data_IF_532728227305
#
_entry.id   IF_532728227305
#
_cell.length_a   1.000
_cell.length_b   1.000
_cell.length_c   1.000
_cell.angle_alpha   90.00
_cell.angle_beta   90.00
_cell.angle_gamma   90.00
#
_symmetry.space_group_name_H-M   'P 1'
#
loop_
_entity.id
_entity.type
_entity.pdbx_description
1 polymer ?
#
# COMPACT_ATOMS: atom_id res chain seq x y z
N UNK A 1 -10.35 21.92 -14.31
CA UNK A 1 -10.82 20.63 -14.57
C UNK A 1 -11.78 19.38 -14.10
N UNK A 2 -12.95 19.30 -14.39
CA UNK A 2 -14.25 18.37 -13.93
C UNK A 2 -13.81 16.84 -14.11
N UNK A 3 -14.13 16.41 -12.67
CA UNK A 3 -13.18 14.74 -13.07
C UNK A 3 -14.90 14.14 -12.98
N UNK A 4 -14.94 12.89 -14.00
CA UNK A 4 -16.07 12.51 -14.33
C UNK A 4 -16.61 11.50 -13.16
N UNK A 5 -17.78 11.59 -12.83
CA UNK A 5 -18.60 10.70 -12.01
C UNK A 5 -18.01 9.54 -11.90
N UNK A 6 -17.59 8.85 -12.60
CA UNK A 6 -17.00 7.82 -13.19
C UNK A 6 -15.71 7.19 -12.29
N UNK A 7 -14.82 8.54 -12.81
CA UNK A 7 -13.16 8.74 -12.52
C UNK A 7 -13.41 9.09 -10.99
N UNK A 8 -14.37 9.45 -10.69
CA UNK A 8 -14.23 9.74 -8.72
C UNK A 8 -14.76 8.38 -8.36
N UNK A 9 -16.03 7.60 -8.53
CA UNK A 9 -16.11 6.58 -8.26
C UNK A 9 -15.32 5.21 -8.39
N UNK A 10 -13.98 5.19 -9.07
CA UNK A 10 -13.27 4.36 -9.34
C UNK A 10 -12.22 4.80 -8.62
N UNK A 11 -11.61 5.37 -8.43
CA UNK A 11 -10.67 6.54 -7.60
C UNK A 11 -10.67 5.94 -5.93
N UNK A 12 -12.37 6.65 -5.48
CA UNK A 12 -12.86 5.97 -4.08
C UNK A 12 -12.82 4.30 -3.79
N UNK A 13 -13.19 3.40 -4.59
CA UNK A 13 -13.50 2.31 -4.42
C UNK A 13 -11.79 2.00 -4.70
N UNK A 14 -10.85 1.97 -5.34
CA UNK A 14 -9.79 1.86 -5.32
C UNK A 14 -8.52 2.15 -3.89
N UNK A 15 -9.09 3.73 -3.69
CA UNK A 15 -8.40 3.96 -2.18
C UNK A 15 -9.20 3.09 -1.14
N UNK A 16 -10.40 2.30 -0.80
CA UNK A 16 -10.85 1.75 0.38
C UNK A 16 -10.10 0.52 -0.11
N UNK A 17 -10.23 0.02 -1.12
CA UNK A 17 -9.40 -1.55 -1.48
C UNK A 17 -8.28 -1.61 -0.74
N UNK A 18 -7.59 -0.27 -1.39
CA UNK A 18 -6.33 -0.21 -0.71
C UNK A 18 -6.30 0.02 0.87
N UNK A 19 -6.68 0.70 1.34
CA UNK A 19 -6.50 1.13 2.91
C UNK A 19 -7.05 -0.86 3.64
N UNK A 20 -8.22 -1.15 3.32
CA UNK A 20 -8.63 -2.33 3.75
C UNK A 20 -7.28 -3.51 3.16
N UNK A 21 -6.73 -3.49 2.19
CA UNK A 21 -5.56 -4.00 2.49
C UNK A 21 -4.05 -3.83 2.71
N UNK A 22 -3.66 -2.58 3.29
CA UNK A 22 -3.17 -2.12 4.59
C UNK A 22 -3.47 -2.45 5.92
N UNK A 23 -4.62 -2.74 6.43
CA UNK A 23 -5.11 -3.03 7.65
C UNK A 23 -5.04 -4.44 7.80
N UNK A 24 -5.50 -5.74 6.40
CA UNK A 24 -5.46 -6.55 6.30
C UNK A 24 -4.13 -7.26 6.59
N UNK A 25 -3.30 -6.75 5.71
CA UNK A 25 -2.26 -6.68 5.98
C UNK A 25 -1.04 -6.75 7.15
N UNK A 26 -0.88 -5.13 7.70
CA UNK A 26 -0.75 -5.41 9.04
C UNK A 26 -1.42 -5.92 9.99
N UNK A 27 -2.23 -6.67 10.15
CA UNK A 27 -3.09 -7.29 10.93
C UNK A 27 -2.28 -8.77 10.53
N UNK A 28 -2.16 -9.32 9.75
CA UNK A 28 -1.47 -10.05 9.42
C UNK A 28 0.35 -10.40 10.17
N UNK A 29 0.97 -9.59 9.67
CA UNK A 29 1.95 -9.13 10.08
C UNK A 29 2.60 -8.73 11.80
N UNK A 30 1.62 -8.20 12.33
CA UNK A 30 1.48 -8.35 13.51
C UNK A 30 0.38 -9.23 14.43
N UNK A 31 0.39 -10.57 13.77
CA UNK A 31 -0.08 -11.90 14.10
C UNK A 31 0.79 -12.88 13.92
N UNK A 32 0.84 -13.72 15.42
CA UNK A 32 1.81 -14.81 15.61
C UNK A 32 1.75 -15.98 14.90
N UNK A 33 0.35 -16.37 14.33
CA UNK A 33 -0.44 -17.30 13.78
C UNK A 33 0.17 -17.70 12.26
N UNK A 34 1.33 -17.48 12.30
CA UNK A 34 1.78 -17.39 10.35
C UNK A 34 1.65 -19.24 10.36
N UNK A 35 2.79 -19.68 11.34
CA UNK A 35 2.61 -21.31 11.59
C UNK A 35 2.44 -21.25 12.99
N UNK A 36 1.49 -22.41 12.92
CA UNK A 36 0.96 -22.96 14.37
C UNK A 36 1.37 -24.66 13.93
N UNK A 37 1.49 -24.90 15.54
CA UNK A 37 1.93 -26.34 15.99
C UNK A 37 1.34 -26.65 17.17
N UNK A 38 0.75 -27.79 16.88
CA UNK A 38 0.16 -28.58 18.32
C UNK A 38 1.40 -29.71 18.84
N UNK A 39 1.79 -29.46 19.97
CA UNK A 39 3.06 -30.52 20.60
C UNK A 39 2.60 -31.22 21.73
N UNK A 40 1.79 -32.45 21.30
CA UNK A 40 1.32 -32.98 22.34
C UNK A 40 2.03 -33.71 24.00
N UNK A 41 3.09 -33.94 23.38
CA UNK A 41 4.31 -33.83 24.51
C UNK A 41 4.25 -33.02 25.48
N UNK A 42 4.44 -31.87 25.36
CA UNK A 42 4.17 -30.74 25.96
C UNK A 42 3.42 -29.93 26.30
N UNK A 43 1.82 -30.29 25.48
CA UNK A 43 0.73 -30.62 25.59
C UNK A 43 0.35 -28.74 25.42
N UNK A 44 1.17 -28.04 24.94
CA UNK A 44 1.33 -26.62 24.23
C UNK A 44 1.06 -26.38 22.76
N UNK A 45 0.08 -25.43 22.51
CA UNK A 45 0.33 -24.90 21.30
C UNK A 45 1.11 -23.95 20.71
N UNK A 46 1.73 -23.92 20.02
CA UNK A 46 2.76 -23.01 19.41
C UNK A 46 2.55 -22.46 18.32
N UNK A 47 2.40 -21.04 18.66
CA UNK A 47 2.71 -19.56 17.53
C UNK A 47 3.94 -19.11 16.55
N UNK A 48 3.96 -19.34 15.51
CA UNK A 48 5.48 -19.02 14.97
C UNK A 48 4.60 -18.05 14.15
N UNK A 49 5.39 -16.71 14.47
CA UNK A 49 5.12 -15.37 13.68
C UNK A 49 6.32 -15.08 13.09
N UNK A 50 6.04 -14.15 12.29
CA UNK A 50 7.41 -13.50 11.07
C UNK A 50 8.28 -12.81 12.12
N UNK A 51 8.40 -12.52 13.68
CA UNK A 51 9.05 -11.64 14.17
C UNK A 51 8.83 -11.52 15.78
N UNK A 52 8.01 -12.52 15.99
CA UNK A 52 7.69 -13.23 18.06
C UNK A 52 6.97 -14.31 17.28
N UNK A 53 7.05 -15.05 18.49
CA UNK A 53 7.02 -16.20 18.95
C UNK A 53 5.88 -16.52 20.26
N UNK A 54 4.63 -16.90 20.00
CA UNK A 54 3.96 -17.27 21.13
C UNK A 54 3.51 -18.68 21.78
N UNK A 55 3.48 -19.24 23.12
CA UNK A 55 3.15 -20.37 23.63
C UNK A 55 1.94 -20.47 24.27
N UNK A 56 1.18 -21.55 23.97
CA UNK A 56 -0.09 -21.76 24.92
C UNK A 56 -0.15 -22.62 25.38
N UNK A 57 -0.14 -23.33 27.36
CA UNK A 57 -0.26 -24.21 27.48
C UNK A 57 -1.68 -25.07 27.40
N UNK A 58 -2.03 -25.94 27.11
CA UNK A 58 -3.24 -26.90 27.37
C UNK A 58 -3.80 -27.02 28.35
N UNK A 59 -4.77 -26.94 29.29
CA UNK A 59 -5.23 -27.24 30.60
C UNK A 59 -5.64 -28.60 30.48
N UNK A 60 -5.36 -29.45 31.77
CA UNK A 60 -6.52 -30.66 32.06
C UNK A 60 -7.62 -30.17 32.33
N UNK A 61 -8.98 -30.38 31.86
CA UNK A 61 -10.39 -30.53 32.08
C UNK A 61 -10.60 -31.76 33.41
N UNK A 62 -10.39 -31.19 34.56
CA UNK A 62 -11.02 -31.94 35.82
C UNK A 62 -11.95 -31.57 36.33
N UNK A 63 -12.40 -29.92 35.87
CA UNK A 63 -13.67 -29.24 36.66
C UNK A 63 -14.39 -28.70 35.14
N UNK A 64 -15.96 -29.37 35.18
CA UNK A 64 -16.85 -28.95 34.30
C UNK A 64 -17.15 -27.47 34.09
N UNK A 65 -16.64 -26.73 34.94
CA UNK A 65 -16.32 -24.91 35.00
C UNK A 65 -15.79 -24.23 34.11
N UNK A 66 -14.50 -24.68 34.30
CA UNK A 66 -13.10 -23.94 33.44
C UNK A 66 -12.91 -24.44 31.78
N UNK A 67 -14.37 -24.95 31.22
CA UNK A 67 -14.26 -24.73 29.80
C UNK A 67 -14.05 -23.83 28.74
N UNK A 68 -13.93 -22.86 29.26
CA UNK A 68 -13.94 -21.53 28.54
C UNK A 68 -12.98 -20.68 29.00
N UNK A 69 -11.78 -20.79 30.09
CA UNK A 69 -10.34 -19.69 30.06
C UNK A 69 -9.51 -20.61 29.40
N UNK A 70 -9.30 -19.77 28.32
CA UNK A 70 -7.96 -19.93 27.57
C UNK A 70 -6.83 -19.38 28.34
N UNK A 71 -6.01 -20.44 28.21
CA UNK A 71 -4.72 -19.96 28.93
C UNK A 71 -4.23 -18.55 27.93
N UNK A 72 -3.57 -17.80 28.84
CA UNK A 72 -3.14 -16.09 28.09
C UNK A 72 -1.94 -16.87 27.29
N UNK A 73 -1.74 -16.00 26.06
CA UNK A 73 -0.77 -16.54 25.00
C UNK A 73 0.24 -15.88 25.91
N UNK A 74 1.93 -16.61 25.74
CA UNK A 74 2.62 -15.95 26.10
C UNK A 74 3.96 -15.44 25.00
N UNK A 75 4.15 -14.35 24.66
CA UNK A 75 4.86 -13.89 23.67
C UNK A 75 6.41 -13.63 23.69
N UNK A 76 7.38 -13.89 22.95
CA UNK A 76 8.82 -13.67 22.94
C UNK A 76 8.61 -13.36 21.66
N UNK A 77 9.98 -12.47 21.62
CA UNK A 77 10.54 -11.87 20.44
C UNK A 77 11.76 -12.75 19.62
N UNK A 78 11.82 -12.66 18.34
CA UNK A 78 12.90 -13.76 17.89
C UNK A 78 14.08 -13.11 17.74
N UNK A 79 14.23 -11.49 17.98
CA UNK A 79 15.54 -10.74 18.12
C UNK A 79 16.39 -10.47 19.33
N UNK A 80 15.65 -11.21 20.71
CA UNK A 80 16.12 -10.91 21.82
C UNK A 80 17.01 -12.18 21.99
N UNK A 81 18.52 -11.45 22.44
CA UNK A 81 19.61 -12.13 22.69
C UNK A 81 19.42 -12.89 23.81
N UNK A 82 18.76 -12.93 25.15
CA UNK A 82 18.57 -13.87 26.19
C UNK A 82 17.69 -15.00 25.47
N UNK A 83 16.45 -15.21 24.72
CA UNK A 83 15.84 -16.10 23.71
C UNK A 83 16.89 -17.11 22.85
N UNK A 84 17.72 -16.31 22.15
CA UNK A 84 19.15 -16.68 21.30
C UNK A 84 19.58 -17.21 22.24
N UNK A 85 20.42 -17.39 23.28
CA UNK A 85 21.26 -18.25 24.70
C UNK A 85 20.60 -19.46 25.00
N UNK A 86 19.35 -18.77 25.59
CA UNK A 86 18.35 -20.20 25.85
C UNK A 86 18.55 -20.98 24.49
N UNK A 87 18.04 -20.89 23.36
CA UNK A 87 18.38 -21.93 22.49
C UNK A 87 19.55 -22.16 21.93
N UNK A 88 20.64 -21.33 22.13
CA UNK A 88 21.93 -21.78 21.74
C UNK A 88 22.09 -23.34 22.99
N UNK A 89 21.64 -22.61 24.72
CA UNK A 89 22.22 -23.89 25.45
C UNK A 89 21.15 -25.19 24.89
N UNK A 90 20.08 -25.05 25.12
CA UNK A 90 19.20 -26.29 24.64
C UNK A 90 19.22 -26.99 23.70
N UNK A 91 20.12 -26.30 22.11
CA UNK A 91 20.63 -26.94 21.46
C UNK A 91 22.29 -27.56 21.53
N UNK A 92 22.83 -27.10 22.23
CA UNK A 92 24.26 -27.96 23.31
C UNK A 92 23.87 -29.12 23.70
N UNK A 93 22.57 -29.25 24.12
CA UNK A 93 22.05 -30.39 24.80
C UNK A 93 21.43 -31.03 24.12
N UNK A 94 21.21 -31.05 23.18
CA UNK A 94 20.20 -32.02 22.06
C UNK A 94 19.48 -33.70 22.83
N UNK A 95 20.81 -34.32 22.96
CA UNK A 95 20.52 -35.69 23.10
C UNK A 95 19.76 -35.95 24.92
N UNK A 96 19.72 -35.08 25.66
CA UNK A 96 19.30 -34.45 26.88
C UNK A 96 18.04 -33.66 26.99
N UNK A 97 18.03 -32.71 26.00
CA UNK A 97 16.52 -31.87 25.73
C UNK A 97 15.83 -32.26 24.73
N UNK A 98 14.67 -33.05 24.46
CA UNK A 98 13.98 -32.87 23.26
C UNK A 98 13.30 -32.10 22.55
N UNK A 99 13.26 -30.46 23.82
CA UNK A 99 12.86 -29.37 22.99
C UNK A 99 13.48 -28.93 22.20
N UNK A 100 15.13 -29.24 21.97
CA UNK A 100 16.01 -28.65 21.50
C UNK A 100 15.75 -28.59 19.63
N UNK A 101 15.02 -29.51 19.34
CA UNK A 101 14.52 -29.46 17.73
C UNK A 101 13.04 -28.72 17.46
N UNK A 102 12.96 -28.28 18.36
CA UNK A 102 11.78 -27.05 18.60
C UNK A 102 12.47 -25.82 18.74
N UNK A 103 13.46 -25.43 18.90
CA UNK A 103 14.03 -24.14 19.80
C UNK A 103 14.95 -23.59 18.74
N UNK A 104 15.30 -24.42 17.38
CA UNK A 104 15.59 -23.82 16.30
C UNK A 104 14.64 -23.38 15.28
N UNK A 105 13.31 -23.34 15.29
CA UNK A 105 12.18 -22.42 15.21
C UNK A 105 12.03 -21.20 15.74
N UNK A 106 12.01 -20.76 16.90
CA UNK A 106 12.68 -19.19 17.38
C UNK A 106 13.29 -18.74 16.77
N UNK A 107 14.80 -19.03 16.51
CA UNK A 107 15.46 -18.69 15.53
C UNK A 107 14.93 -17.07 14.80
N UNK A 108 15.57 -16.51 14.64
CA UNK A 108 15.05 -15.22 13.18
C UNK A 108 15.72 -15.61 11.88
N UNK A 109 15.36 -16.78 11.09
CA UNK A 109 16.23 -17.12 10.38
C UNK A 109 16.33 -16.28 8.89
N UNK A 110 17.00 -16.14 8.06
CA UNK A 110 17.18 -15.36 6.75
C UNK A 110 15.89 -14.95 5.99
N UNK A 111 15.32 -16.54 5.46
CA UNK A 111 13.96 -16.40 5.22
C UNK A 111 13.05 -15.09 5.68
N UNK A 112 13.00 -15.11 7.47
CA UNK A 112 12.34 -14.58 7.85
C UNK A 112 12.52 -12.66 7.76
N UNK A 113 13.42 -12.86 7.83
CA UNK A 113 14.25 -11.55 7.61
C UNK A 113 13.99 -10.77 6.41
N UNK A 114 14.23 -11.98 5.13
CA UNK A 114 13.48 -11.55 3.58
C UNK A 114 12.03 -11.22 3.91
N UNK A 115 11.33 -11.55 4.06
CA UNK A 115 10.04 -11.78 4.33
C UNK A 115 9.72 -10.62 5.08
N UNK A 116 10.35 -10.45 5.88
CA UNK A 116 9.80 -9.09 6.59
C UNK A 116 10.19 -7.65 6.15
N UNK A 117 11.15 -7.86 4.93
CA UNK A 117 11.80 -6.67 4.05
C UNK A 117 10.90 -6.29 2.88
N UNK A 118 10.79 -7.23 2.49
CA UNK A 118 9.62 -7.14 1.21
C UNK A 118 8.51 -6.97 1.44
N UNK A 119 7.36 -7.09 3.10
CA UNK A 119 6.15 -6.97 3.78
C UNK A 119 6.52 -5.31 4.24
N UNK A 120 7.41 -5.12 4.50
CA UNK A 120 7.46 -3.50 5.18
C UNK A 120 7.69 -2.34 4.25
N UNK A 121 8.21 -2.43 3.46
CA UNK A 121 8.60 -2.39 1.80
C UNK A 121 7.57 -1.70 1.18
N UNK A 122 6.61 -3.23 1.14
CA UNK A 122 5.46 -3.19 0.42
C UNK A 122 4.54 -2.38 0.94
N UNK A 123 4.46 -2.74 2.82
CA UNK A 123 3.84 -1.14 3.28
C UNK A 123 4.00 0.67 3.38
N UNK A 124 5.13 0.61 2.79
CA UNK A 124 5.49 1.88 2.80
C UNK A 124 5.07 2.94 0.87
N UNK A 125 5.25 1.94 -0.17
CA UNK A 125 4.75 1.69 -1.08
C UNK A 125 3.48 2.20 -1.41
N UNK A 126 2.38 1.49 -0.42
CA UNK A 126 1.11 1.11 -0.35
C UNK A 126 0.62 2.74 0.18
N UNK A 127 1.14 2.99 1.21
CA UNK A 127 1.23 4.38 1.76
C UNK A 127 1.28 5.65 1.30
N UNK A 128 2.28 5.40 0.21
CA UNK A 128 2.94 6.32 -0.56
C UNK A 128 1.77 6.02 -1.84
N UNK A 129 1.42 5.35 -2.03
CA UNK A 129 0.50 5.08 -3.14
C UNK A 129 -1.53 5.60 -2.64
N UNK A 130 -1.69 5.63 -1.49
CA UNK A 130 -2.94 6.37 -0.58
C UNK A 130 -2.84 8.02 -0.87
N UNK A 131 -1.29 8.06 -0.16
CA UNK A 131 -1.02 10.02 -0.11
C UNK A 131 -0.92 10.51 -1.66
N UNK A 132 -0.46 9.53 -2.93
CA UNK A 132 -0.56 9.96 -4.13
C UNK A 132 -2.19 9.85 -4.80
N UNK A 133 -2.46 8.94 -4.52
CA UNK A 133 -4.06 9.22 -5.08
C UNK A 133 -5.70 9.88 -4.08
N UNK A 134 -4.97 10.56 -3.20
CA UNK A 134 -5.99 11.31 -2.99
C UNK A 134 -5.52 12.68 -3.05
N UNK A 135 -4.05 12.83 -3.85
CA UNK A 135 -3.49 14.34 -4.51
C UNK A 135 -3.85 14.09 -5.92
N UNK A 136 -4.17 12.96 -6.76
CA UNK A 136 -4.60 12.73 -7.72
C UNK A 136 -5.43 13.59 -8.96
N UNK A 137 -6.96 14.08 -7.71
CA UNK A 137 -7.61 15.46 -8.66
C UNK A 137 -6.89 17.01 -8.96
N UNK A 138 -5.76 16.72 -7.86
CA UNK A 138 -5.33 17.93 -7.55
C UNK A 138 -4.06 18.83 -8.56
N UNK A 139 -3.49 17.21 -8.74
CA UNK A 139 -1.84 17.20 -9.57
C UNK A 139 -2.05 15.46 -10.31
N UNK A 140 -2.91 16.15 -11.96
CA UNK A 140 -2.23 15.15 -12.67
C UNK A 140 -1.23 13.72 -12.62
N UNK A 141 -0.05 14.41 -12.79
CA UNK A 141 1.15 13.36 -12.34
C UNK A 141 1.37 12.49 -11.50
N UNK A 142 0.27 12.66 -10.49
CA UNK A 142 0.72 12.08 -9.09
C UNK A 142 -0.16 10.59 -9.69
N UNK A 143 -1.18 10.70 -10.56
CA UNK A 143 -1.78 9.73 -10.57
C UNK A 143 -0.85 8.49 -11.44
N UNK A 144 0.27 8.74 -12.09
CA UNK A 144 0.71 7.79 -12.83
C UNK A 144 2.12 7.27 -11.19
N UNK A 145 2.58 8.21 -10.58
CA UNK A 145 2.90 7.36 -8.61
C UNK A 145 1.96 6.84 -8.11
N UNK A 146 1.07 7.25 -7.79
CA UNK A 146 -0.47 6.34 -7.65
C UNK A 146 -0.31 5.02 -7.83
N UNK A 147 -0.41 4.50 -9.04
CA UNK A 147 -0.45 3.68 -9.94
C UNK A 147 1.12 2.62 -9.64
N UNK A 148 1.85 3.38 -9.78
CA UNK A 148 3.27 3.23 -9.68
C UNK A 148 3.54 1.84 -9.04
N UNK A 149 3.32 2.80 -7.62
CA UNK A 149 3.48 2.39 -6.33
C UNK A 149 2.93 1.71 -5.90
N UNK A 150 1.53 1.41 -6.04
CA UNK A 150 0.42 0.35 -5.61
C UNK A 150 0.89 -1.39 -6.40
N UNK A 151 1.40 -0.59 -7.86
CA UNK A 151 2.12 -1.88 -8.80
C UNK A 151 3.14 -2.44 -7.80
N UNK A 152 4.11 -2.08 -7.36
CA UNK A 152 5.84 -2.35 -6.82
C UNK A 152 5.14 -2.82 -5.11
N UNK A 153 4.04 -1.99 -4.64
CA UNK A 153 3.49 -2.78 -3.33
C UNK A 153 2.88 -4.22 -3.47
N UNK A 154 2.82 -4.28 -4.85
CA UNK A 154 1.61 -5.69 -4.87
C UNK A 154 2.50 -6.21 -5.03
N UNK A 155 3.93 -6.00 -6.31
CA UNK A 155 4.55 -7.53 -6.15
C UNK A 155 5.73 -7.54 -5.10
N UNK A 156 6.02 -6.82 -4.26
CA UNK A 156 6.97 -6.96 -3.00
C UNK A 156 5.82 -7.81 -2.17
N UNK A 157 4.73 -7.79 -2.11
CA UNK A 157 3.63 -8.30 -1.09
C UNK A 157 3.30 -9.90 -2.10
N UNK A 158 3.49 -10.38 -3.00
CA UNK A 158 3.20 -11.44 -3.84
C UNK A 158 4.33 -11.98 -3.39
N UNK A 159 5.83 -11.32 -3.72
CA UNK A 159 7.12 -12.32 -3.44
C UNK A 159 6.91 -12.76 -2.01
N UNK A 160 6.78 -11.55 -1.25
CA UNK A 160 6.69 -11.78 0.06
C UNK A 160 6.01 -13.55 0.47
N UNK A 161 4.90 -13.62 0.76
CA UNK A 161 3.90 -14.40 0.08
C UNK A 161 4.29 -15.99 -0.27
N UNK A 162 4.97 -15.36 -1.40
CA UNK A 162 5.33 -16.56 -2.13
C UNK A 162 6.98 -17.35 -1.76
N UNK A 163 7.54 -16.21 -1.32
CA UNK A 163 9.21 -16.82 -0.42
C UNK A 163 8.64 -17.23 1.00
N UNK A 164 7.61 -16.96 1.65
CA UNK A 164 6.81 -17.96 3.27
C UNK A 164 6.41 -19.23 2.68
N UNK A 165 5.56 -19.06 1.47
CA UNK A 165 4.53 -20.15 1.25
C UNK A 165 5.61 -21.39 0.96
N UNK A 166 6.64 -21.13 0.29
CA UNK A 166 7.81 -21.93 0.22
C UNK A 166 8.64 -21.92 1.08
N UNK A 167 9.21 -20.91 1.81
CA UNK A 167 9.81 -21.95 3.13
C UNK A 167 8.91 -22.54 4.26
N UNK A 168 7.80 -22.36 4.52
CA UNK A 168 6.83 -22.91 5.30
C UNK A 168 6.07 -24.30 4.87
N UNK A 169 6.33 -25.17 3.58
CA UNK A 169 6.27 -25.65 3.01
C UNK A 169 7.66 -26.83 2.73
N UNK A 170 8.95 -26.39 3.24
CA UNK A 170 10.16 -27.11 3.19
C UNK A 170 10.36 -27.96 4.30
N UNK A 171 10.69 -29.34 4.01
CA UNK A 171 10.47 -30.79 5.19
C UNK A 171 11.21 -29.94 6.39
N UNK A 172 12.10 -29.08 6.26
CA UNK A 172 12.89 -29.08 7.74
C UNK A 172 12.59 -27.94 8.59
N UNK A 173 10.97 -27.29 7.86
CA UNK A 173 10.38 -26.19 8.67
C UNK A 173 9.11 -26.81 8.61
N UNK A 174 8.34 -27.17 7.96
CA UNK A 174 7.32 -28.01 7.94
C UNK A 174 6.82 -29.00 9.37
N UNK A 175 8.26 -29.94 9.64
CA UNK A 175 8.32 -30.66 10.89
C UNK A 175 9.12 -30.36 11.54
N UNK A 176 8.41 -30.56 12.90
CA UNK A 176 9.06 -30.08 14.57
C UNK A 176 9.32 -31.43 14.88
N UNK A 177 10.56 -31.91 15.11
CA UNK A 177 10.92 -32.64 16.11
C UNK A 177 10.92 -32.55 17.53
N UNK A 178 9.98 -33.29 18.06
CA UNK A 178 9.90 -33.37 19.76
C UNK A 178 10.64 -34.78 20.24
N UNK A 179 10.99 -34.84 21.56
CA UNK A 179 11.30 -35.69 22.04
C UNK A 179 11.24 -37.20 21.89
N UNK A 180 9.83 -37.75 21.64
CA UNK A 180 8.98 -38.85 21.15
C UNK A 180 8.23 -38.76 19.80
N UNK A 181 8.57 -37.57 19.25
CA UNK A 181 7.24 -37.67 17.45
C UNK A 181 7.90 -36.47 17.00
N UNK A 182 7.44 -36.54 15.84
CA UNK A 182 7.49 -35.42 14.90
C UNK A 182 5.86 -35.09 14.66
N UNK A 183 6.26 -33.24 15.20
CA UNK A 183 4.79 -32.83 14.48
C UNK A 183 4.54 -31.75 13.39
N UNK A 184 3.57 -31.66 12.41
CA UNK A 184 3.44 -31.08 11.39
C UNK A 184 2.61 -29.37 11.95
N UNK A 185 4.03 -28.44 11.36
CA UNK A 185 3.51 -27.16 11.44
C UNK A 185 2.48 -26.99 10.38
N UNK A 186 1.20 -25.97 10.24
CA UNK A 186 -0.12 -26.12 9.70
C UNK A 186 0.53 -24.22 9.47
N UNK A 187 -0.23 -23.77 8.15
CA UNK A 187 -0.40 -22.47 7.91
C UNK A 187 -1.31 -22.01 8.83
N UNK A 188 -1.10 -20.76 9.62
CA UNK A 188 -2.05 -20.30 10.80
C UNK A 188 -2.51 -19.23 9.92
N UNK A 189 -3.47 -18.58 11.01
CA UNK A 189 -5.08 -17.36 10.04
C UNK A 189 -3.99 -16.62 9.62
N UNK A 190 -2.64 -16.14 10.16
CA UNK A 190 -1.71 -14.89 9.85
C UNK A 190 -1.78 -14.56 8.17
N UNK A 191 -1.11 -15.46 7.71
CA UNK A 191 -1.18 -15.59 6.50
C UNK A 191 -1.91 -15.71 5.96
N UNK A 192 -3.22 -15.83 5.97
CA UNK A 192 -4.53 -15.87 5.44
C UNK A 192 -4.59 -14.65 5.52
N UNK A 193 -4.97 -13.85 6.50
CA UNK A 193 -5.25 -12.07 6.43
C UNK A 193 -4.09 -11.47 5.48
N UNK A 194 -3.48 -11.89 5.59
CA UNK A 194 -1.83 -11.07 4.71
C UNK A 194 -2.54 -11.06 3.44
N UNK A 195 -2.40 -12.33 3.05
CA UNK A 195 -2.82 -12.79 1.50
C UNK A 195 -4.28 -12.41 1.17
N UNK A 196 -5.26 -12.47 2.03
CA UNK A 196 -6.24 -11.31 1.37
C UNK A 196 -6.10 -10.19 1.33
N UNK A 197 -5.26 -9.40 2.09
CA UNK A 197 -4.88 -7.91 2.25
C UNK A 197 -4.09 -7.75 0.57
N UNK A 198 -3.68 -8.54 0.01
CA UNK A 198 -2.57 -8.67 -0.86
C UNK A 198 -3.53 -8.85 -2.17
N UNK A 199 -4.96 -9.52 -2.35
CA UNK A 199 -5.75 -9.87 -2.88
C UNK A 199 -6.68 -8.35 -3.21
N UNK A 200 -6.38 -7.61 -2.45
CA UNK A 200 -7.41 -6.26 -1.81
C UNK A 200 -6.81 -5.53 -2.93
N UNK A 201 -5.61 -5.75 -2.58
CA UNK A 201 -4.39 -4.67 -3.62
C UNK A 201 -4.23 -5.02 -4.97
N UNK A 202 -4.58 -6.43 -5.84
CA UNK A 202 -4.58 -6.66 -6.73
C UNK A 202 -5.80 -5.92 -6.84
N UNK A 203 -7.08 -6.31 -6.97
CA UNK A 203 -8.07 -5.62 -6.91
C UNK A 203 -8.17 -4.19 -7.59
N UNK A 204 -7.91 -3.67 -6.52
CA UNK A 204 -7.24 -2.05 -6.53
C UNK A 204 -6.65 -1.85 -7.24
N UNK A 205 -5.41 -2.24 -7.76
CA UNK A 205 -4.54 -2.41 -8.82
C UNK A 205 -5.32 -2.12 -10.45
N UNK A 206 -6.38 -3.06 -10.39
CA UNK A 206 -7.32 -3.02 -11.43
C UNK A 206 -7.90 -1.58 -11.63
N UNK A 207 -8.58 -1.50 -10.87
CA UNK A 207 -9.25 0.30 -10.58
C UNK A 207 -7.87 1.17 -10.76
N UNK A 208 -7.05 1.28 -10.05
CA UNK A 208 -6.23 1.94 -10.73
C UNK A 208 -5.50 2.19 -11.91
N UNK A 209 -5.39 1.31 -12.80
CA UNK A 209 -5.00 1.05 -14.37
C UNK A 209 -6.05 1.79 -14.49
N UNK A 210 -7.47 1.71 -14.20
CA UNK A 210 -8.01 2.03 -15.20
C UNK A 210 -8.44 3.68 -15.22
N UNK A 211 -8.49 4.00 -13.80
CA UNK A 211 -8.28 5.02 -13.25
C UNK A 211 -7.30 5.97 -14.06
N UNK A 212 -6.01 5.87 -14.15
CA UNK A 212 -5.09 6.63 -14.96
C UNK A 212 -4.59 5.84 -15.93
N UNK A 213 -5.63 4.95 -17.05
CA UNK A 213 -5.56 5.53 -18.24
C UNK A 213 -6.79 6.26 -18.73
N UNK A 214 -7.48 6.69 -18.25
CA UNK A 214 -8.99 7.41 -18.07
C UNK A 214 -8.04 9.05 -17.99
N UNK A 215 -7.35 9.35 -17.40
CA UNK A 215 -7.12 10.25 -17.07
C UNK A 215 -5.86 10.88 -17.95
N UNK A 216 -5.00 9.62 -19.23
CA UNK A 216 -4.20 10.02 -19.81
C UNK A 216 -4.96 10.03 -21.36
N UNK A 217 -5.86 9.65 -21.26
CA UNK A 217 -6.82 10.01 -22.11
C UNK A 217 -7.13 11.18 -22.73
N UNK A 218 -7.88 11.50 -21.54
CA UNK A 218 -8.78 12.81 -21.15
C UNK A 218 -7.50 13.80 -21.63
N UNK A 219 -6.06 13.34 -21.31
CA UNK A 219 -5.39 14.69 -21.50
C UNK A 219 -4.63 14.87 -22.75
N UNK A 220 -4.39 13.69 -23.56
CA UNK A 220 -4.17 13.35 -25.02
C UNK A 220 -5.43 14.26 -25.44
N UNK A 221 -6.73 14.60 -25.43
CA UNK A 221 -7.93 14.77 -26.10
C UNK A 221 -8.02 16.25 -25.72
N UNK A 222 -7.26 16.79 -24.23
CA UNK A 222 -6.85 18.11 -24.48
C UNK A 222 -6.30 18.82 -25.18
N UNK A 223 -4.81 18.25 -25.43
CA UNK A 223 -3.57 18.72 -26.03
C UNK A 223 -3.88 18.55 -27.31
N UNK A 224 -3.97 17.84 -27.86
CA UNK A 224 -4.93 17.98 -29.57
C UNK A 224 -5.66 19.15 -29.99
N UNK A 225 -6.90 19.07 -28.87
CA UNK A 225 -7.97 19.85 -28.83
C UNK A 225 -7.28 21.57 -29.16
N UNK A 226 -6.43 21.69 -28.22
CA UNK A 226 -5.29 23.20 -28.26
C UNK A 226 -4.67 23.07 -28.81
N UNK A 227 -3.80 22.18 -29.68
CA UNK A 227 -2.61 22.43 -30.72
C UNK A 227 -3.43 22.48 -31.38
N UNK A 228 -4.64 22.33 -32.05
CA UNK A 228 -5.83 22.39 -33.04
C UNK A 228 -6.64 23.74 -33.30
N UNK A 229 -6.71 24.23 -31.95
CA UNK A 229 -7.37 25.61 -31.56
C UNK A 229 -6.33 26.58 -32.27
N UNK A 230 -4.95 26.50 -31.45
CA UNK A 230 -3.99 27.21 -31.75
C UNK A 230 -3.40 27.13 -33.70
N UNK A 231 -3.32 26.01 -34.12
CA UNK A 231 -3.44 26.15 -35.90
C UNK A 231 -4.14 26.72 -36.50
N UNK A 232 -5.76 26.74 -35.67
CA UNK A 232 -6.97 27.91 -36.35
C UNK A 232 -6.93 29.29 -36.48
N UNK A 233 -6.24 29.52 -34.94
CA UNK A 233 -6.31 30.93 -34.73
C UNK A 233 -5.10 31.71 -35.61
N UNK A 234 -4.08 30.85 -36.10
CA UNK A 234 -2.90 31.09 -36.78
C UNK A 234 -3.18 31.16 -38.25
N UNK A 235 -3.97 30.29 -38.63
CA UNK A 235 -4.23 30.99 -39.99
C UNK A 235 -5.56 31.80 -40.73
N UNK A 236 -6.14 32.83 -39.41
CA UNK A 236 -6.61 34.13 -39.98
C UNK A 236 -5.29 34.78 -40.95
N UNK A 237 -5.57 35.43 -41.65
CA UNK A 237 -4.99 36.47 -42.25
C UNK A 237 -5.94 37.87 -42.24
N UNK A 238 -4.96 38.52 -41.28
CA UNK A 238 -5.07 40.14 -40.93
C UNK A 238 -5.19 41.08 -42.13
N UNK A 239 -6.14 40.39 -43.34
CA UNK A 239 -5.42 41.44 -44.49
C UNK A 239 -6.37 41.13 -45.88
N UNK A 240 -7.80 41.06 -44.99
CA UNK A 240 -9.12 41.25 -45.88
C UNK A 240 -10.28 41.72 -45.45
N UNK A 241 -10.01 43.12 -45.38
CA UNK A 241 -11.07 43.91 -45.22
C UNK A 241 -10.87 45.44 -45.16
N UNK A 242 -10.55 45.65 -46.24
CA UNK A 242 -9.94 46.87 -46.77
C UNK A 242 -10.66 47.05 -48.61
N UNK A 243 -12.12 46.89 -49.24
CA UNK A 243 -12.02 47.11 -50.16
C UNK A 243 -11.20 48.85 -50.85
N UNK A 244 -10.08 48.80 -51.68
CA UNK A 244 -9.55 49.38 -52.46
C UNK A 244 -11.01 50.12 -53.38
N UNK A 245 -11.74 51.66 -52.91
CA UNK A 245 -12.05 52.46 -54.04
C UNK A 245 -11.13 53.66 -54.36
N UNK A 246 -10.41 53.85 -55.24
CA UNK A 246 -10.10 55.11 -55.86
C UNK A 246 -11.48 56.11 -56.31
N UNK A 247 -11.83 57.07 -55.37
CA UNK A 247 -12.51 58.45 -56.42
C UNK A 247 -11.85 59.30 -55.41
N UNK A 248 -11.29 60.93 -56.88
CA UNK A 248 -10.98 61.93 -56.06
C UNK A 248 -12.49 62.85 -55.46
N UNK A 249 -11.87 64.10 -54.50
CA UNK A 249 -12.35 65.01 -54.54
C UNK A 249 -13.86 65.60 -53.29
N UNK A 250 -13.16 65.53 -52.02
CA UNK A 250 -13.84 67.24 -51.66
C UNK A 250 -13.97 67.01 -50.02
N UNK A 251 -12.54 67.51 -49.37
CA UNK A 251 -13.04 68.33 -48.06
C UNK A 251 -13.96 69.31 -47.96
N UNK A 252 -14.66 69.89 -46.52
CA UNK A 252 -13.58 69.62 -45.62
C UNK A 252 -15.23 69.19 -44.36
N UNK A 253 -13.81 68.86 -42.83
CA UNK A 253 -14.80 69.54 -41.70
C UNK A 253 -14.84 68.06 -40.59
N UNK A 254 -14.73 68.69 -39.47
CA UNK A 254 -14.98 67.92 -38.48
C UNK A 254 -14.27 66.40 -37.91
N UNK A 255 -13.23 66.66 -37.60
CA UNK A 255 -12.38 65.93 -35.98
C UNK A 255 -13.36 65.79 -35.00
N UNK A 256 -13.37 64.44 -34.74
CA UNK A 256 -14.29 64.16 -33.54
C UNK A 256 -13.35 63.16 -32.84
N UNK A 257 -13.34 63.24 -31.53
CA UNK A 257 -12.38 62.30 -30.83
C UNK A 257 -13.03 61.04 -30.69
N UNK A 258 -12.75 60.13 -30.10
CA UNK A 258 -12.76 58.29 -30.06
C UNK A 258 -12.83 58.60 -28.57
N UNK A 259 -13.89 58.07 -27.04
CA UNK A 259 -13.67 57.97 -26.14
C UNK A 259 -12.79 56.91 -25.33
N UNK A 260 -11.65 57.36 -24.76
CA UNK A 260 -10.62 56.45 -24.12
C UNK A 260 -11.32 56.19 -23.16
N UNK A 261 -11.34 54.43 -22.80
CA UNK A 261 -11.89 53.99 -21.91
C UNK A 261 -10.86 53.75 -20.66
N UNK A 262 -11.25 53.97 -19.36
CA UNK A 262 -10.63 54.34 -17.92
C UNK A 262 -10.45 52.88 -17.77
N UNK A 263 -8.88 52.96 -17.94
CA UNK A 263 -8.38 51.77 -16.51
C UNK A 263 -8.60 52.29 -14.92
N UNK A 264 -9.36 51.08 -14.58
CA UNK A 264 -9.92 51.08 -12.81
C UNK A 264 -8.40 49.96 -12.35
N UNK A 265 -8.02 51.01 -11.61
CA UNK A 265 -6.98 50.82 -10.28
C UNK A 265 -7.81 50.08 -9.57
N UNK A 266 -7.91 48.13 -9.27
CA UNK A 266 -8.16 47.91 -7.76
C UNK A 266 -7.08 47.96 -7.03
N UNK A 267 -7.10 48.38 -5.50
CA UNK A 267 -6.82 48.80 -4.79
C UNK A 267 -6.26 47.22 -3.77
N UNK A 268 -4.70 47.10 -3.26
CA UNK A 268 -4.48 46.18 -2.61
C UNK A 268 -4.75 46.14 -0.87
N UNK A 269 -5.17 44.94 -0.13
CA UNK A 269 -5.15 45.54 0.95
C UNK A 269 -4.29 45.53 1.74
N UNK A 270 -4.14 46.13 2.61
CA UNK A 270 -2.80 46.20 3.64
C UNK A 270 -3.19 45.22 4.69
N UNK A 271 -2.05 43.86 4.50
CA UNK A 271 -2.33 43.10 6.02
C UNK A 271 -1.51 43.71 7.16
N UNK A 272 -2.01 43.80 8.24
CA UNK A 272 -1.50 44.91 9.79
C UNK A 272 -0.96 43.35 10.57
N UNK A 273 0.34 43.69 11.00
CA UNK A 273 1.17 42.98 12.02
C UNK A 273 0.51 43.33 13.05
N UNK A 274 0.30 42.17 14.35
CA UNK A 274 -0.13 42.25 15.63
C UNK A 274 0.57 41.37 16.08
N UNK A 275 2.21 41.46 16.49
CA UNK A 275 2.76 40.79 17.50
C UNK A 275 2.35 40.66 19.18
N UNK A 276 2.12 39.58 19.66
CA UNK A 276 2.16 39.08 21.38
C UNK A 276 2.68 37.58 21.39
#
# INVERSE_FOLDING_TARGET
>A
MASTITQKGLLIVSILFIVTGFCLTVAGVFSPAWQVVDIREFRAEHQHGLWWDCIRAEKHVVAVGDFYDETPLHCMYKFDNSAELVIQNTLNNIDEDGAAGESEHHRFWAWHKVVLFFIISSQLLAFLSICTGVCAPCFPPTAFVFTGSLFLALMCSIIADGVFFLSANRVDNRFVTGMVGTYEQHIGYAFYLHMMGTLAWAVAFVCCLATTYKFITKADDTQSNELAYRSALREEPLLEKYPSTTHFNQLPSSYRASPQAQFRTHQIPNYRETSA
#
